data_IF_014070676405
#
_entry.id   IF_014070676405
#
_cell.length_a   1.000
_cell.length_b   1.000
_cell.length_c   1.000
_cell.angle_alpha   90.00
_cell.angle_beta   90.00
_cell.angle_gamma   90.00
#
_symmetry.space_group_name_H-M   'P 1'
#
loop_
_entity.id
_entity.type
_entity.pdbx_description
1 polymer ?
#
# COMPACT_ATOMS: atom_id res chain seq x y z
N UNK A 1 10.69 -10.82 -19.40
CA UNK A 1 10.12 -9.70 -19.42
C UNK A 1 8.41 -9.55 -19.45
N UNK A 2 7.65 -10.28 -18.81
CA UNK A 2 6.45 -10.32 -19.11
C UNK A 2 5.59 -9.22 -19.03
N UNK A 3 4.67 -8.98 -20.01
CA UNK A 3 2.94 -7.68 -19.54
C UNK A 3 2.48 -8.62 -19.05
N UNK A 4 1.84 -8.27 -18.23
CA UNK A 4 0.78 -8.66 -17.62
C UNK A 4 -0.72 -8.28 -18.04
N UNK A 5 -0.85 -8.67 -19.07
CA UNK A 5 -2.16 -8.32 -20.23
C UNK A 5 -3.17 -9.78 -19.74
N UNK A 6 -3.43 -9.58 -18.51
CA UNK A 6 -4.49 -10.32 -18.16
C UNK A 6 -5.10 -9.51 -17.31
N UNK A 7 -6.46 -9.82 -17.06
CA UNK A 7 -7.76 -8.89 -16.20
C UNK A 7 -6.96 -8.73 -14.92
N UNK A 8 -6.68 -9.43 -14.13
CA UNK A 8 -6.10 -9.63 -13.12
C UNK A 8 -4.96 -8.15 -12.75
N UNK A 9 -4.87 -7.51 -13.38
CA UNK A 9 -3.99 -5.95 -12.94
C UNK A 9 -5.81 -5.43 -12.63
N UNK A 10 -7.18 -5.39 -13.92
CA UNK A 10 -8.13 -4.77 -13.58
C UNK A 10 -9.01 -5.16 -12.04
N UNK A 11 -9.14 -6.16 -12.00
CA UNK A 11 -9.65 -6.86 -10.42
C UNK A 11 -8.72 -6.15 -9.51
N UNK A 12 -7.24 -6.27 -9.48
CA UNK A 12 -6.67 -5.83 -8.74
C UNK A 12 -6.73 -4.00 -8.08
N UNK A 13 -6.76 -3.31 -9.54
CA UNK A 13 -7.57 -2.08 -9.58
C UNK A 13 -8.43 -1.87 -8.47
N UNK A 14 -9.99 -2.61 -8.81
CA UNK A 14 -11.00 -2.36 -8.78
C UNK A 14 -10.85 -2.93 -6.97
N UNK A 15 -10.52 -4.08 -6.48
CA UNK A 15 -10.29 -3.93 -4.88
C UNK A 15 -9.68 -2.85 -4.00
N UNK A 16 -8.18 -2.62 -4.78
CA UNK A 16 -7.65 -1.40 -3.95
C UNK A 16 -8.25 -0.58 -4.13
N UNK A 17 -8.93 -0.01 -5.07
CA UNK A 17 -10.06 1.11 -4.99
C UNK A 17 -11.31 0.90 -4.19
N UNK A 18 -11.91 -0.39 -4.23
CA UNK A 18 -12.98 -0.44 -3.28
C UNK A 18 -12.55 -0.02 -1.79
N UNK A 19 -11.63 -0.43 -1.26
CA UNK A 19 -10.69 -0.82 -0.05
C UNK A 19 -10.62 0.81 0.27
N UNK A 20 -9.77 1.54 -0.66
CA UNK A 20 -9.86 3.13 -0.30
C UNK A 20 -11.23 4.08 -0.11
N UNK A 21 -11.67 3.36 -1.56
CA UNK A 21 -13.44 4.30 -0.73
C UNK A 21 -13.84 3.88 0.54
N UNK A 22 -13.81 2.62 0.94
CA UNK A 22 -14.47 2.32 2.08
C UNK A 22 -13.81 3.02 3.12
N UNK A 23 -12.51 3.38 3.14
CA UNK A 23 -11.69 3.71 4.10
C UNK A 23 -11.80 5.78 3.91
N UNK A 24 -12.28 6.33 2.95
CA UNK A 24 -12.79 7.67 3.13
C UNK A 24 -13.72 7.49 3.05
N UNK A 25 -14.91 6.66 3.39
CA UNK A 25 -16.37 6.69 3.89
C UNK A 25 -16.43 6.28 5.68
N UNK A 26 -15.33 5.81 6.05
CA UNK A 26 -15.04 5.94 7.39
C UNK A 26 -14.37 7.08 8.21
N UNK A 27 -13.36 7.24 7.35
CA UNK A 27 -12.15 8.61 8.22
C UNK A 27 -12.45 9.76 7.36
N UNK A 28 -13.35 10.02 6.51
CA UNK A 28 -12.94 11.11 5.46
C UNK A 28 -11.97 11.12 4.84
N UNK A 29 -11.37 12.61 4.72
CA UNK A 29 -10.14 12.73 4.40
C UNK A 29 -8.71 11.89 5.32
N UNK A 30 -8.08 11.38 4.29
CA UNK A 30 -6.80 10.80 4.79
C UNK A 30 -5.41 11.43 4.65
N UNK A 31 -5.80 12.70 4.43
CA UNK A 31 -4.03 13.68 4.31
C UNK A 31 -3.27 13.08 5.46
N UNK A 32 -4.08 13.28 6.75
CA UNK A 32 -3.37 13.65 7.87
C UNK A 32 -3.55 12.00 8.39
N UNK A 33 -3.08 11.15 7.49
CA UNK A 33 -3.46 9.59 7.81
C UNK A 33 -2.16 8.55 7.39
N UNK A 34 -1.86 8.23 8.55
CA UNK A 34 -0.53 7.23 8.23
C UNK A 34 -1.23 6.01 7.72
N UNK A 35 -0.88 4.96 7.24
CA UNK A 35 -1.05 3.96 6.24
C UNK A 35 0.13 2.89 6.35
N UNK A 36 -0.52 1.35 7.00
CA UNK A 36 0.45 0.43 6.60
C UNK A 36 0.44 -0.14 5.47
N UNK A 37 0.87 -0.64 4.31
CA UNK A 37 0.44 -1.78 3.25
C UNK A 37 1.63 -3.39 3.88
N UNK A 38 0.56 -3.90 4.09
CA UNK A 38 1.38 -5.39 4.24
C UNK A 38 1.26 -6.19 3.50
N UNK A 39 2.67 -6.91 2.46
CA UNK A 39 2.41 -7.34 1.46
C UNK A 39 3.49 -6.60 0.08
N UNK A 40 4.18 -7.03 -0.87
CA UNK A 40 4.60 -6.41 -1.98
C UNK A 40 3.99 -7.08 -2.97
N UNK A 41 3.07 -7.67 -3.77
CA UNK A 41 2.50 -8.07 -4.78
C UNK A 41 2.07 -7.01 -5.67
N UNK A 42 1.35 -7.56 -6.62
CA UNK A 42 0.93 -6.31 -7.50
C UNK A 42 -0.46 -5.33 -7.61
N UNK A 43 -1.21 -5.89 -6.15
CA UNK A 43 -2.67 -5.37 -5.96
C UNK A 43 -1.49 -4.51 -4.26
N UNK A 44 -1.04 -4.93 -3.96
CA UNK A 44 -0.25 -4.00 -2.65
C UNK A 44 0.67 -2.63 -3.56
N UNK A 45 0.98 -3.01 -4.27
CA UNK A 45 2.05 -2.14 -4.92
C UNK A 45 0.58 -0.51 -5.76
N UNK A 46 -0.10 -1.26 -6.64
CA UNK A 46 -1.57 -0.64 -7.38
C UNK A 46 -2.00 0.26 -5.73
N UNK A 47 -2.39 -0.85 -4.54
CA UNK A 47 -3.03 -0.03 -3.64
C UNK A 47 -2.26 0.94 -2.96
N UNK A 48 -1.16 0.21 -3.10
CA UNK A 48 0.24 2.15 -2.69
C UNK A 48 0.46 2.84 -3.49
N UNK A 49 0.24 3.01 -4.51
CA UNK A 49 0.33 4.12 -5.67
C UNK A 49 -0.94 4.69 -5.32
N UNK A 50 -2.11 4.18 -5.67
CA UNK A 50 -3.31 4.78 -5.18
C UNK A 50 -3.56 5.65 -3.43
N UNK A 51 -2.76 5.00 -2.75
CA UNK A 51 -2.64 5.98 -1.51
C UNK A 51 -2.04 7.17 -1.10
N UNK A 52 -0.70 7.08 -1.88
CA UNK A 52 0.14 8.37 -2.37
C UNK A 52 -0.82 9.11 -3.19
N UNK A 53 -1.33 8.83 -4.09
CA UNK A 53 -2.43 9.66 -5.13
C UNK A 53 -3.36 10.61 -4.14
N UNK A 54 -4.04 9.84 -2.94
CA UNK A 54 -4.61 10.31 -1.99
C UNK A 54 -3.80 11.43 -1.11
N UNK A 55 -2.55 11.71 -1.20
CA UNK A 55 -1.57 12.06 -0.16
C UNK A 55 -1.47 12.05 1.05
N UNK A 56 -1.77 11.00 1.57
CA UNK A 56 -1.91 10.87 2.70
C UNK A 56 -0.59 10.64 3.33
N UNK A 57 -0.74 11.00 4.66
CA UNK A 57 1.00 11.87 5.49
C UNK A 57 1.92 10.67 5.31
N UNK A 58 1.64 9.58 5.72
CA UNK A 58 2.74 8.32 5.39
C UNK A 58 2.52 7.05 5.05
N UNK A 59 3.57 6.56 4.11
CA UNK A 59 3.10 5.24 4.13
C UNK A 59 4.07 4.08 4.22
N UNK A 60 3.74 3.31 5.08
CA UNK A 60 4.29 2.73 5.59
C UNK A 60 4.46 1.06 4.78
N UNK A 61 5.47 0.45 4.39
CA UNK A 61 5.07 -0.71 3.78
C UNK A 61 6.14 -2.57 4.90
N UNK A 62 5.53 -3.02 4.57
CA UNK A 62 5.97 -4.27 5.60
C UNK A 62 6.19 -5.79 4.50
N UNK A 63 6.76 -6.68 4.23
CA UNK A 63 6.78 -7.59 3.51
C UNK A 63 7.80 -8.78 4.63
N UNK A 64 7.32 -9.62 3.94
CA UNK A 64 7.92 -11.09 4.71
C UNK A 64 9.55 -11.06 4.23
N UNK A 65 9.76 -10.16 2.87
CA UNK A 65 11.29 -10.48 2.34
C UNK A 65 11.14 -8.45 2.10
N UNK A 66 12.06 -8.21 3.30
CA UNK A 66 12.53 -6.55 3.40
C UNK A 66 12.65 -6.02 1.89
N UNK A 67 13.64 -6.63 1.45
CA UNK A 67 13.96 -5.77 0.23
C UNK A 67 12.66 -5.64 -0.85
N UNK A 68 11.73 -6.46 -0.94
CA UNK A 68 10.72 -5.93 -1.70
C UNK A 68 9.69 -4.84 -0.99
N UNK A 69 9.52 -5.19 0.49
CA UNK A 69 8.81 -3.69 0.74
C UNK A 69 9.99 -2.55 0.45
N UNK A 70 10.98 -2.34 0.61
CA UNK A 70 11.89 -1.28 0.44
C UNK A 70 11.99 -0.70 -1.19
N UNK A 71 11.58 -1.66 -2.21
CA UNK A 71 11.58 -1.46 -3.61
C UNK A 71 10.15 -0.60 -3.89
N UNK A 72 9.15 -1.08 -3.13
CA UNK A 72 7.68 -0.47 -2.93
C UNK A 72 7.81 0.61 -2.04
N UNK A 73 8.44 1.02 -0.94
CA UNK A 73 8.27 2.20 -0.20
C UNK A 73 9.12 3.18 -1.06
N UNK A 74 10.12 2.68 -2.18
CA UNK A 74 10.54 3.47 -2.68
C UNK A 74 9.36 4.41 -3.99
N UNK A 75 8.93 3.34 -4.52
CA UNK A 75 8.03 3.78 -5.45
C UNK A 75 7.33 5.16 -5.21
N UNK A 76 6.68 4.72 -3.84
CA UNK A 76 5.44 5.53 -3.54
C UNK A 76 6.00 6.53 -2.68
N UNK A 77 7.34 6.89 -2.56
CA UNK A 77 8.01 7.87 -1.40
C UNK A 77 7.66 7.64 0.04
N UNK A 78 7.34 6.34 0.54
CA UNK A 78 7.31 5.59 2.01
C UNK A 78 8.32 5.22 2.30
N UNK A 79 8.21 4.12 3.85
CA UNK A 79 9.14 4.14 4.85
C UNK A 79 8.81 2.24 4.42
N UNK A 80 10.09 1.02 4.26
CA UNK A 80 9.66 0.09 4.59
C UNK A 80 9.87 -0.33 6.05
N UNK A 81 10.20 -1.12 6.98
CA UNK A 81 10.07 -2.07 7.95
C UNK A 81 9.80 -3.89 7.77
N UNK A 82 10.37 -3.86 8.56
CA UNK A 82 10.34 -5.51 8.94
C UNK A 82 9.08 -6.05 9.01
N UNK A 83 9.44 -7.53 8.13
CA UNK A 83 8.08 -7.97 8.88
C UNK A 83 8.11 -8.21 10.26
N UNK A 84 8.89 -8.18 11.16
CA UNK A 84 9.16 -8.45 12.46
C UNK A 84 8.18 -7.25 13.50
N UNK A 85 8.04 -5.74 12.42
CA UNK A 85 8.07 -4.78 13.21
C UNK A 85 6.35 -4.43 12.85
N UNK A 86 5.82 -5.14 12.37
CA UNK A 86 4.66 -4.89 11.74
C UNK A 86 3.42 -4.77 13.03
N UNK A 87 3.79 -5.56 13.92
CA UNK A 87 2.94 -5.35 15.29
C UNK A 87 3.03 -4.12 16.17
N UNK A 88 4.26 -3.48 15.81
CA UNK A 88 4.54 -2.59 16.30
C UNK A 88 4.01 -1.54 15.60
N UNK A 89 4.02 -1.23 14.49
CA UNK A 89 3.40 -0.13 13.77
C UNK A 89 1.97 -0.06 13.72
N UNK A 90 1.07 -1.15 14.19
CA UNK A 90 -0.12 -1.33 14.52
C UNK A 90 -0.87 -0.01 15.47
N UNK A 91 0.17 -0.09 16.62
CA UNK A 91 0.22 0.73 17.47
C UNK A 91 0.58 2.12 17.51
N UNK A 92 0.57 2.41 16.31
CA UNK A 92 0.77 3.84 16.14
C UNK A 92 0.08 4.68 14.96
#
# INVERSE_FOLDING_TARGET
KVRADTGLGEGAVSVSYAAISLARKIFGNLKDRRVLVVGAGDMAELTAVHLQSQQVAQIVVSNRTLTRAEALARKVEGSAVSWSAVDAELLH
#
